data_IF_335974966730
#
_entry.id   IF_335974966730
#
_cell.length_a   1.000
_cell.length_b   1.000
_cell.length_c   1.000
_cell.angle_alpha   90.00
_cell.angle_beta   90.00
_cell.angle_gamma   90.00
#
_symmetry.space_group_name_H-M   'P 1'
#
loop_
_entity.id
_entity.type
_entity.pdbx_description
1 polymer ?
#
# COMPACT_ATOMS: atom_id res chain seq x y z
N UNK A 1 -14.43 6.44 22.03
CA UNK A 1 -13.54 7.17 20.82
C UNK A 1 -14.57 8.34 20.33
N UNK A 2 -14.45 9.39 20.26
CA UNK A 2 -14.59 10.42 18.86
C UNK A 2 -14.48 10.43 17.25
N UNK A 3 -14.91 10.63 16.93
CA UNK A 3 -14.69 10.92 15.29
C UNK A 3 -13.20 11.44 14.79
N UNK A 4 -13.01 12.53 15.49
CA UNK A 4 -11.33 12.67 15.41
C UNK A 4 -10.58 11.63 15.63
N UNK A 5 -10.51 10.71 16.53
CA UNK A 5 -9.93 9.92 16.99
C UNK A 5 -10.13 8.67 15.46
N UNK A 6 -11.03 8.15 15.89
CA UNK A 6 -11.86 7.50 14.98
C UNK A 6 -10.86 7.94 12.83
N UNK A 7 -10.85 9.02 12.55
CA UNK A 7 -10.04 9.07 11.26
C UNK A 7 -8.87 8.56 11.45
N UNK A 8 -8.30 9.07 12.47
CA UNK A 8 -6.87 8.80 12.50
C UNK A 8 -6.72 7.09 12.07
N UNK A 9 -7.58 6.29 12.18
CA UNK A 9 -7.02 4.89 12.26
C UNK A 9 -7.74 4.52 10.62
N UNK A 10 -8.51 5.64 10.07
CA UNK A 10 -9.07 4.79 8.34
C UNK A 10 -7.84 4.75 7.53
N UNK A 11 -7.67 3.86 6.55
CA UNK A 11 -7.20 4.13 5.43
C UNK A 11 -8.05 3.63 4.42
N UNK A 12 -8.35 5.23 4.18
CA UNK A 12 -8.83 5.74 2.97
C UNK A 12 -9.01 5.13 1.35
N UNK A 13 -9.29 3.90 0.99
CA UNK A 13 -9.01 3.10 -0.22
C UNK A 13 -10.08 2.43 -1.20
N UNK A 14 -8.83 3.30 -2.53
CA UNK A 14 -9.57 2.74 -3.76
C UNK A 14 -8.71 1.88 -4.37
N UNK A 15 -8.92 0.56 -4.74
CA UNK A 15 -8.30 -0.36 -5.32
C UNK A 15 -9.05 -1.05 -6.70
N UNK A 16 -9.85 -0.78 -7.20
CA UNK A 16 -10.79 -1.28 -8.23
C UNK A 16 -10.30 -0.69 -9.80
N UNK A 17 -9.84 -1.40 -10.63
CA UNK A 17 -9.13 -1.76 -11.62
C UNK A 17 -9.27 -0.71 -12.49
N UNK A 18 -10.73 -0.11 -12.37
CA UNK A 18 -11.16 1.19 -13.36
C UNK A 18 -11.37 2.54 -12.44
N UNK A 19 -10.42 2.69 -11.30
CA UNK A 19 -10.43 4.29 -11.15
C UNK A 19 -9.57 5.17 -12.00
N UNK A 20 -10.12 6.05 -12.09
CA UNK A 20 -9.84 7.54 -12.44
C UNK A 20 -8.73 8.15 -11.83
N UNK A 21 -7.77 9.25 -12.36
CA UNK A 21 -7.18 10.42 -11.51
C UNK A 21 -8.57 10.96 -10.87
N UNK A 22 -9.38 11.74 -11.73
CA UNK A 22 -9.92 12.11 -10.53
C UNK A 22 -10.61 11.11 -9.17
N UNK A 23 -11.02 10.34 -9.09
CA UNK A 23 -11.16 9.44 -8.23
C UNK A 23 -9.91 9.19 -7.38
N UNK A 24 -8.86 9.65 -7.72
CA UNK A 24 -7.84 9.49 -6.90
C UNK A 24 -7.13 10.93 -6.32
N UNK A 25 -7.84 12.02 -6.47
CA UNK A 25 -7.86 13.10 -6.49
C UNK A 25 -8.77 13.58 -5.40
N UNK A 26 -10.07 12.96 -5.62
CA UNK A 26 -10.93 13.25 -4.86
C UNK A 26 -10.75 12.44 -3.88
N UNK A 27 -10.17 11.23 -3.28
CA UNK A 27 -9.74 9.85 -2.26
C UNK A 27 -8.61 10.73 -1.48
N UNK A 28 -7.67 11.71 -2.15
CA UNK A 28 -6.93 12.63 -1.26
C UNK A 28 -7.20 13.62 -0.74
N UNK A 29 -8.16 14.49 -1.11
CA UNK A 29 -8.82 15.62 -0.51
C UNK A 29 -9.94 15.12 0.45
N UNK A 30 -10.63 13.79 0.23
CA UNK A 30 -11.41 13.78 1.66
C UNK A 30 -10.72 12.97 2.58
N UNK A 31 -9.43 12.46 2.55
CA UNK A 31 -8.33 12.08 3.32
C UNK A 31 -7.30 13.09 4.28
N UNK A 32 -7.49 14.36 3.47
CA UNK A 32 -6.34 15.84 4.11
C UNK A 32 -7.82 16.31 4.70
N UNK A 33 -8.51 16.53 4.52
CA UNK A 33 -9.87 17.18 4.99
C UNK A 33 -9.99 16.46 6.34
N UNK A 34 -10.17 15.29 6.34
CA UNK A 34 -10.96 14.33 7.62
C UNK A 34 -9.55 13.89 8.64
N UNK A 35 -8.46 14.26 7.92
CA UNK A 35 -7.19 13.96 9.01
C UNK A 35 -7.26 12.01 8.75
N UNK A 36 -7.43 11.95 7.99
CA UNK A 36 -6.95 10.35 8.24
C UNK A 36 -5.75 9.41 8.17
N UNK A 37 -5.51 8.19 8.65
CA UNK A 37 -4.56 8.05 8.79
C UNK A 37 -3.83 7.55 7.19
N UNK A 38 -4.64 7.15 6.74
CA UNK A 38 -3.40 7.21 5.17
C UNK A 38 -4.81 7.14 3.82
N UNK A 39 -4.40 6.84 2.70
CA UNK A 39 -4.24 6.63 1.23
C UNK A 39 -4.01 5.78 0.63
N UNK A 40 -4.82 4.27 0.40
CA UNK A 40 -4.41 3.04 -0.18
C UNK A 40 -4.73 3.06 -1.43
N UNK A 41 -3.87 2.85 -2.64
CA UNK A 41 -3.96 3.40 -3.80
C UNK A 41 -3.28 1.72 -4.78
N UNK A 42 -3.71 1.56 -5.80
CA UNK A 42 -2.91 0.29 -6.42
C UNK A 42 -1.59 1.09 -6.67
N UNK A 43 -0.38 0.33 -7.04
CA UNK A 43 0.91 0.89 -6.86
C UNK A 43 1.51 1.83 -8.26
N UNK A 44 0.50 1.79 -9.42
CA UNK A 44 0.46 3.00 -10.50
C UNK A 44 0.04 4.34 -9.74
N UNK A 45 -0.71 4.64 -9.02
CA UNK A 45 -0.86 5.45 -8.42
C UNK A 45 -0.16 6.46 -7.33
N UNK A 46 0.79 5.52 -6.98
CA UNK A 46 1.59 5.86 -5.78
C UNK A 46 2.14 7.56 -6.06
N UNK A 47 2.85 7.52 -7.23
CA UNK A 47 3.82 9.19 -7.45
C UNK A 47 2.63 10.02 -7.49
N UNK A 48 1.56 9.88 -8.14
CA UNK A 48 0.36 10.99 -7.97
C UNK A 48 -0.04 11.24 -6.48
N UNK A 49 -0.51 9.66 -6.36
CA UNK A 49 -1.15 10.17 -4.58
C UNK A 49 0.20 11.21 -3.82
N UNK A 50 1.39 10.42 -3.62
CA UNK A 50 2.44 11.13 -2.53
C UNK A 50 2.72 12.84 -3.42
N UNK A 51 1.89 13.40 -4.64
CA UNK A 51 2.51 14.72 -4.98
C UNK A 51 1.23 15.42 -3.97
N UNK A 52 -0.06 14.37 -4.42
CA UNK A 52 -1.09 15.47 -3.67
C UNK A 52 -0.89 15.55 -2.61
N UNK A 53 -0.68 14.72 -1.78
CA UNK A 53 -0.75 14.56 -0.05
C UNK A 53 0.97 14.97 0.54
N UNK A 54 1.71 15.69 -0.24
CA UNK A 54 2.65 16.46 0.07
C UNK A 54 2.29 17.24 1.28
N UNK A 55 2.94 18.10 2.32
CA UNK A 55 2.54 19.09 3.12
C UNK A 55 1.11 18.60 3.88
N UNK A 56 1.04 17.67 3.77
CA UNK A 56 -0.32 16.14 5.05
C UNK A 56 0.14 15.64 5.70
N UNK A 57 -0.50 15.13 7.17
CA UNK A 57 0.17 13.79 7.94
C UNK A 57 -0.59 12.62 7.31
N UNK A 58 -1.21 12.72 6.12
CA UNK A 58 -1.79 11.63 5.35
C UNK A 58 -1.12 10.69 4.93
N UNK A 59 -0.34 9.39 4.85
CA UNK A 59 0.30 8.54 4.35
C UNK A 59 -0.05 7.78 3.70
N UNK A 60 1.04 7.75 2.35
CA UNK A 60 0.87 7.27 1.39
C UNK A 60 0.75 5.57 1.29
N UNK A 61 -0.03 5.00 1.28
CA UNK A 61 -0.31 3.12 1.07
C UNK A 61 -0.38 2.67 0.02
N UNK A 62 0.20 1.39 -0.50
CA UNK A 62 0.22 0.89 -1.51
C UNK A 62 -0.11 -0.88 -1.22
N UNK A 63 -0.60 -1.27 -2.26
CA UNK A 63 -0.77 -3.44 -2.14
C UNK A 63 -0.05 -3.76 -2.72
N UNK A 64 1.04 -4.82 -2.32
CA UNK A 64 1.93 -5.44 -3.24
C UNK A 64 1.62 -6.78 -3.28
N UNK A 65 1.42 -7.38 -4.43
CA UNK A 65 1.41 -8.82 -5.14
C UNK A 65 -0.08 -8.67 -4.78
N UNK A 66 -0.89 -7.65 -5.00
CA UNK A 66 -2.35 -7.36 -5.07
C UNK A 66 -3.19 -8.04 -6.37
N UNK A 67 -4.26 -8.69 -6.57
CA UNK A 67 -5.11 -9.61 -5.15
C UNK A 67 -4.70 -10.74 -4.62
N UNK A 68 -4.06 -11.36 -5.50
CA UNK A 68 -3.71 -12.87 -4.96
C UNK A 68 -2.37 -13.41 -4.49
N UNK A 69 -1.28 -12.32 -4.09
CA UNK A 69 -0.22 -13.07 -3.50
C UNK A 69 0.32 -14.27 -4.31
N UNK A 70 0.40 -14.55 -5.47
CA UNK A 70 0.34 -15.36 -6.08
C UNK A 70 1.80 -15.10 -6.99
N UNK A 71 2.30 -14.70 -6.44
CA UNK A 71 3.97 -14.02 -7.69
C UNK A 71 4.85 -14.75 -6.70
N UNK A 72 6.11 -14.21 -7.28
CA UNK A 72 7.44 -14.78 -6.92
C UNK A 72 7.65 -14.11 -5.74
N UNK A 73 8.44 -14.39 -4.66
CA UNK A 73 9.45 -13.50 -3.49
C UNK A 73 10.00 -11.78 -4.61
N UNK A 74 10.47 -12.14 -5.71
CA UNK A 74 11.54 -11.06 -6.04
C UNK A 74 10.45 -10.35 -6.84
N UNK A 75 9.22 -10.75 -7.29
CA UNK A 75 8.54 -9.91 -8.16
C UNK A 75 7.73 -9.09 -6.95
N UNK A 76 7.62 -9.45 -5.39
CA UNK A 76 7.18 -9.00 -4.43
C UNK A 76 7.93 -7.41 -3.92
N UNK A 77 9.46 -8.03 -3.88
CA UNK A 77 10.54 -7.11 -3.47
C UNK A 77 10.10 -6.03 -4.52
N UNK A 78 10.69 -6.60 -5.69
CA UNK A 78 10.58 -5.35 -6.63
C UNK A 78 9.64 -4.50 -6.92
N UNK A 79 8.17 -4.82 -7.00
CA UNK A 79 7.14 -3.82 -6.92
C UNK A 79 7.73 -3.38 -5.63
N UNK A 80 7.84 -3.50 -4.01
CA UNK A 80 7.98 -2.89 -2.70
C UNK A 80 9.15 -2.13 -2.95
N UNK A 81 10.33 -2.36 -4.18
CA UNK A 81 11.10 -1.15 -3.99
C UNK A 81 10.41 0.10 -4.97
N UNK A 82 9.94 -0.58 -5.77
CA UNK A 82 9.48 0.81 -6.86
C UNK A 82 8.48 1.70 -5.75
N UNK A 83 7.63 0.89 -5.48
CA UNK A 83 6.51 1.94 -4.62
C UNK A 83 7.30 2.83 -3.54
N UNK A 84 8.29 2.38 -3.02
CA UNK A 84 9.05 3.11 -2.26
C UNK A 84 9.61 4.22 -2.83
N UNK A 85 10.24 4.25 -4.07
CA UNK A 85 10.98 4.94 -4.62
C UNK A 85 10.20 6.33 -5.34
N UNK A 86 9.00 6.04 -5.16
CA UNK A 86 7.60 6.61 -5.80
C UNK A 86 6.91 7.61 -4.64
N UNK A 87 7.20 6.82 -3.78
CA UNK A 87 6.85 8.08 -2.36
C UNK A 87 5.98 7.21 -1.66
N UNK A 88 5.48 5.98 -1.41
CA UNK A 88 4.77 5.24 -0.55
C UNK A 88 5.53 4.99 0.64
N UNK A 89 4.73 5.66 1.90
CA UNK A 89 5.09 5.37 3.27
C UNK A 89 5.05 3.87 3.64
N UNK A 90 4.09 3.34 3.26
CA UNK A 90 3.63 2.25 4.20
C UNK A 90 3.19 0.97 2.66
N UNK A 91 3.47 -0.32 2.64
CA UNK A 91 3.07 -1.55 1.99
C UNK A 91 1.98 -2.30 2.88
N UNK A 92 1.13 -2.89 2.23
CA UNK A 92 -0.04 -3.83 2.37
C UNK A 92 0.33 -5.04 1.30
N UNK A 93 1.37 -5.87 1.94
CA UNK A 93 1.44 -6.99 0.92
C UNK A 93 0.95 -8.17 1.21
N UNK A 94 -0.16 -9.01 0.15
CA UNK A 94 -0.62 -9.99 0.12
C UNK A 94 0.14 -11.14 0.36
N UNK A 95 -0.53 -12.35 1.07
CA UNK A 95 0.95 -13.13 1.43
C UNK A 95 0.13 -14.43 0.37
N UNK A 96 0.92 -15.48 0.04
CA UNK A 96 0.80 -16.41 -1.12
C UNK A 96 0.04 -17.08 0.27
N UNK A 97 -1.03 -17.20 -0.44
CA UNK A 97 -2.58 -18.52 0.39
C UNK A 97 -2.12 -19.62 0.34
N UNK A 98 -2.02 -19.88 -1.13
CA UNK A 98 -1.59 -20.81 -1.48
C UNK A 98 -0.61 -21.98 -1.12
N UNK A 99 0.59 -21.31 -1.35
CA UNK A 99 1.51 -21.56 -0.12
C UNK A 99 1.11 -21.85 1.39
N UNK A 100 0.33 -20.66 2.09
CA UNK A 100 0.22 -20.87 3.30
C UNK A 100 -0.59 -22.13 4.02
N UNK A 101 -1.75 -22.68 3.02
CA UNK A 101 -2.23 -23.36 2.92
C UNK A 101 -1.74 -24.81 2.38
N UNK A 102 -0.87 -24.67 1.64
CA UNK A 102 0.13 -26.14 1.45
C UNK A 102 1.35 -26.37 2.50
N UNK A 103 0.96 -25.73 4.09
CA UNK A 103 2.02 -25.73 4.91
C UNK A 103 3.24 -25.10 4.70
N UNK A 104 3.56 -24.39 3.54
CA UNK A 104 4.77 -23.82 3.44
C UNK A 104 5.04 -22.46 3.95
N UNK A 105 5.31 -22.08 5.17
CA UNK A 105 5.27 -20.82 5.99
C UNK A 105 7.03 -20.72 5.85
N UNK A 106 7.35 -21.20 5.47
CA UNK A 106 9.15 -20.56 4.69
C UNK A 106 8.65 -19.79 3.94
N UNK A 107 7.94 -19.73 2.22
CA UNK A 107 7.80 -19.19 1.70
C UNK A 107 7.36 -18.24 1.85
N UNK A 108 6.42 -17.99 2.66
CA UNK A 108 5.68 -16.72 3.16
C UNK A 108 6.29 -16.19 4.02
N UNK A 109 7.25 -16.70 4.89
CA UNK A 109 8.48 -15.69 5.63
C UNK A 109 8.97 -14.98 4.74
N UNK A 110 9.66 -15.84 3.52
CA UNK A 110 10.68 -15.25 2.75
C UNK A 110 10.39 -14.11 1.91
N UNK A 111 8.59 -14.12 1.77
CA UNK A 111 8.15 -13.31 0.79
C UNK A 111 8.13 -11.32 1.84
N UNK A 112 7.41 -11.67 3.11
CA UNK A 112 7.83 -10.70 3.93
C UNK A 112 9.04 -10.23 4.24
N UNK A 113 10.23 -11.11 4.42
CA UNK A 113 11.51 -10.49 4.79
C UNK A 113 11.96 -10.19 3.88
N UNK A 114 12.29 -10.63 2.25
CA UNK A 114 12.66 -9.52 1.17
C UNK A 114 12.11 -8.53 0.48
N UNK A 115 10.72 -8.58 1.32
CA UNK A 115 10.49 -6.58 1.03
C UNK A 115 10.49 -6.07 2.06
N UNK A 116 10.76 -6.46 3.13
CA UNK A 116 10.86 -5.74 4.48
C UNK A 116 12.50 -5.35 4.21
N UNK A 117 13.58 -6.22 3.37
CA UNK A 117 15.21 -5.68 3.10
C UNK A 117 15.08 -4.84 2.20
N UNK A 118 14.24 -5.11 1.07
CA UNK A 118 14.35 -3.79 0.27
C UNK A 118 13.73 -2.36 0.55
N UNK A 119 12.80 -2.73 1.50
CA UNK A 119 12.55 -1.37 2.28
C UNK A 119 13.53 -0.99 2.82
N UNK A 120 14.38 -1.85 3.68
CA UNK A 120 15.53 -1.03 4.48
C UNK A 120 16.94 -0.53 3.70
N UNK A 121 16.96 -1.05 2.65
CA UNK A 121 18.01 -0.31 1.59
C UNK A 121 18.12 1.05 0.67
N UNK A 122 16.58 1.16 0.60
CA UNK A 122 15.92 2.44 0.31
C UNK A 122 15.90 3.60 1.39
#
# INVERSE_FOLDING_TARGET
>A
MNNIELAKMIDHTILKANATQNDIEKLCEEAKKYNFASVCVNPYWVSLTSDLLKNSTVKVCTVIGFPLGATSSESKAYETEIAILQGADEVDMVINVGAMKNDKTDIVENDILDSTTTKKLI
#
